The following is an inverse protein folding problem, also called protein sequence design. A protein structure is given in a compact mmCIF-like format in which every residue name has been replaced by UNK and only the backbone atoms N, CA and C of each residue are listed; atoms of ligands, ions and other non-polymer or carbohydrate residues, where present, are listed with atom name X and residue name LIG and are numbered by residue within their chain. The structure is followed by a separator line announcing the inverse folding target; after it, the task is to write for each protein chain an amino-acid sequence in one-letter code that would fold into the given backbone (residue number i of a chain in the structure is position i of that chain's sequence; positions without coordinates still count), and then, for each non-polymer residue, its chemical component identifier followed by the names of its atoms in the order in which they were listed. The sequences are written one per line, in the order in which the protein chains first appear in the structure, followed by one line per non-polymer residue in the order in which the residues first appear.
data_IF_332311854877
#
_entry.id   IF_332311854877
#
_cell.length_a   1.000
_cell.length_b   1.000
_cell.length_c   1.000
_cell.angle_alpha   90.00
_cell.angle_beta   90.00
_cell.angle_gamma   90.00
#
_symmetry.space_group_name_H-M   'P 1'
#
loop_
_entity.id
_entity.type
_entity.pdbx_description
1 polymer ?
#
# COMPACT_ATOMS: atom_id res chain seq x y z
N UNK A 1 -20.18 46.68 -10.95
CA UNK A 1 -20.88 45.34 -10.68
C UNK A 1 -20.00 44.16 -10.89
N UNK A 2 -19.41 43.86 -12.10
CA UNK A 2 -18.66 42.67 -12.16
C UNK A 2 -16.93 42.57 -11.35
N UNK A 3 -16.82 43.92 -11.01
CA UNK A 3 -15.46 44.07 -10.63
C UNK A 3 -15.72 43.60 -8.97
N UNK A 4 -16.58 43.73 -8.12
CA UNK A 4 -17.23 43.20 -6.65
C UNK A 4 -16.99 42.09 -6.71
N UNK A 5 -18.21 41.03 -7.80
CA UNK A 5 -18.12 39.93 -8.11
C UNK A 5 -16.78 38.99 -8.09
N UNK A 6 -15.67 39.59 -8.89
CA UNK A 6 -13.95 38.64 -9.10
C UNK A 6 -13.75 39.13 -7.45
N UNK A 7 -13.88 39.88 -7.18
CA UNK A 7 -13.35 40.11 -5.70
C UNK A 7 -13.80 39.24 -4.67
N UNK A 8 -15.19 39.04 -4.72
CA UNK A 8 -16.01 38.02 -4.10
C UNK A 8 -15.42 36.71 -4.17
N UNK A 9 -15.35 36.35 -5.75
CA UNK A 9 -15.05 34.83 -6.28
C UNK A 9 -13.62 34.50 -5.17
N UNK A 10 -12.49 36.05 -5.60
CA UNK A 10 -11.04 35.61 -5.29
C UNK A 10 -10.91 34.97 -3.12
N UNK A 11 -11.89 36.23 -2.62
CA UNK A 11 -11.86 36.12 -0.98
C UNK A 11 -12.65 34.65 -1.15
N UNK A 12 -13.83 34.26 -1.41
CA UNK A 12 -14.14 32.67 -1.49
C UNK A 12 -12.98 31.83 -1.93
N UNK A 13 -12.54 31.96 -2.90
CA UNK A 13 -11.45 30.87 -3.47
C UNK A 13 -10.26 30.73 -2.01
N UNK A 14 -9.87 32.20 -1.65
CA UNK A 14 -8.82 31.96 -0.80
C UNK A 14 -8.92 31.35 0.57
N UNK A 15 -10.69 31.47 0.93
CA UNK A 15 -11.13 31.23 2.24
C UNK A 15 -11.00 29.89 1.78
N UNK A 16 -11.49 29.02 0.58
CA UNK A 16 -11.35 27.37 0.33
C UNK A 16 -10.22 27.16 0.67
N UNK A 17 -9.11 27.39 0.30
CA UNK A 17 -7.82 27.02 0.36
C UNK A 17 -7.59 26.68 1.51
N UNK A 18 -7.59 27.65 2.60
CA UNK A 18 -7.23 28.07 4.10
C UNK A 18 -7.63 27.22 4.49
N UNK A 19 -9.27 26.80 4.37
CA UNK A 19 -10.13 25.80 4.96
C UNK A 19 -9.48 24.07 4.71
N UNK A 20 -8.98 23.66 3.32
CA UNK A 20 -8.21 23.00 2.56
C UNK A 20 -6.62 22.31 3.39
N UNK A 21 -6.18 23.48 3.47
CA UNK A 21 -4.78 23.67 4.50
C UNK A 21 -4.91 23.20 5.98
N UNK A 22 -6.06 23.62 6.41
CA UNK A 22 -6.58 23.58 8.24
C UNK A 22 -6.96 22.29 8.16
N UNK A 23 -7.78 21.56 7.25
CA UNK A 23 -8.18 20.20 7.09
C UNK A 23 -7.36 19.07 7.26
N UNK A 24 -5.94 19.42 6.27
CA UNK A 24 -5.21 18.40 6.12
C UNK A 24 -4.52 18.78 7.79
N UNK A 25 -4.04 19.85 8.15
CA UNK A 25 -3.06 20.04 8.89
C UNK A 25 -3.54 19.81 9.97
N UNK A 26 -5.00 19.03 10.19
CA UNK A 26 -5.62 18.81 11.23
C UNK A 26 -6.45 17.15 11.01
N UNK A 27 -5.95 17.06 10.47
CA UNK A 27 -6.03 15.39 10.14
C UNK A 27 -7.70 15.29 9.60
N UNK A 28 -8.48 16.27 9.75
CA UNK A 28 -10.00 16.37 9.52
C UNK A 28 -10.77 15.26 7.79
N UNK A 29 -9.54 15.33 6.85
CA UNK A 29 -9.53 14.57 5.91
C UNK A 29 -9.59 12.99 6.35
N UNK A 30 -9.42 12.75 7.61
CA UNK A 30 -8.89 11.36 8.25
C UNK A 30 -10.40 10.91 8.76
N UNK A 31 -11.03 10.29 7.94
CA UNK A 31 -12.39 9.44 8.83
C UNK A 31 -11.99 7.93 9.75
N UNK A 32 -11.55 8.76 10.85
CA UNK A 32 -10.77 7.63 11.72
C UNK A 32 -12.19 7.49 12.32
N UNK A 33 -12.92 5.64 12.62
CA UNK A 33 -13.44 6.23 13.94
C UNK A 33 -13.01 5.11 15.24
N UNK A 34 -12.17 5.67 15.89
CA UNK A 34 -11.44 4.63 16.82
C UNK A 34 -12.13 3.45 17.62
N UNK A 35 -13.21 3.85 17.42
CA UNK A 35 -14.48 2.57 18.00
C UNK A 35 -14.23 1.34 17.17
N UNK A 36 -13.81 1.82 15.66
CA UNK A 36 -14.41 0.94 14.37
C UNK A 36 -15.13 0.41 14.35
N UNK A 37 -16.46 0.65 14.83
CA UNK A 37 -17.69 0.44 14.93
C UNK A 37 -18.63 0.66 13.46
N UNK A 38 -17.82 1.70 12.57
CA UNK A 38 -18.37 1.67 11.32
C UNK A 38 -17.68 0.23 10.41
N UNK A 39 -16.52 -0.20 10.84
CA UNK A 39 -15.72 -1.27 10.13
C UNK A 39 -16.67 -2.89 10.25
N UNK A 40 -17.46 -2.70 12.02
CA UNK A 40 -17.75 -3.45 12.40
C UNK A 40 -18.87 -4.55 12.03
N UNK A 41 -18.85 -4.39 10.80
CA UNK A 41 -20.29 -4.97 9.01
C UNK A 41 -18.94 -6.38 8.67
N UNK A 42 -19.26 -7.08 9.38
CA UNK A 42 -19.34 -9.05 8.79
C UNK A 42 -17.92 -9.16 7.29
N UNK A 43 -16.98 -9.01 7.80
CA UNK A 43 -15.92 -9.36 6.65
C UNK A 43 -16.55 -11.31 6.93
N UNK A 44 -16.82 -12.29 6.57
CA UNK A 44 -17.10 -13.27 6.69
C UNK A 44 -15.82 -14.46 6.74
N UNK A 45 -14.71 -13.45 6.35
CA UNK A 45 -13.20 -14.21 6.82
C UNK A 45 -11.65 -13.17 7.06
N UNK A 46 -11.10 -13.49 7.70
CA UNK A 46 -9.78 -13.05 8.05
C UNK A 46 -8.95 -12.84 7.21
N UNK A 47 -8.92 -11.74 6.25
CA UNK A 47 -7.59 -11.47 5.32
C UNK A 47 -5.95 -12.12 5.89
N UNK A 48 -5.65 -11.63 7.39
CA UNK A 48 -4.89 -11.70 8.02
C UNK A 48 -4.55 -13.40 7.86
N UNK A 49 -5.43 -14.19 8.15
CA UNK A 49 -5.68 -15.54 8.53
C UNK A 49 -5.34 -16.12 7.00
N UNK A 50 -5.70 -15.84 5.98
CA UNK A 50 -5.52 -16.40 4.44
C UNK A 50 -4.38 -16.32 4.19
N UNK A 51 -3.30 -14.77 4.23
CA UNK A 51 -2.22 -14.77 4.13
C UNK A 51 -1.28 -15.87 4.01
N UNK A 52 -1.07 -15.68 6.04
CA UNK A 52 -0.54 -16.76 6.62
C UNK A 52 -0.56 -18.43 6.22
N UNK A 53 -1.27 -19.12 5.47
CA UNK A 53 -2.07 -20.26 5.00
C UNK A 53 -1.15 -20.44 3.73
N UNK A 54 -0.53 -18.80 3.16
CA UNK A 54 0.36 -19.18 1.81
C UNK A 54 1.46 -19.73 2.52
N UNK A 55 2.36 -20.44 1.86
CA UNK A 55 3.53 -20.69 1.98
C UNK A 55 4.38 -19.41 1.51
N UNK A 56 5.63 -19.42 2.03
CA UNK A 56 6.79 -18.45 0.92
C UNK A 56 7.00 -19.25 -0.36
N UNK A 57 7.26 -17.97 -1.15
CA UNK A 57 7.40 -18.79 -2.46
C UNK A 57 9.11 -18.61 -2.66
N UNK A 58 9.55 -19.85 -2.98
CA UNK A 58 10.82 -20.30 -3.25
C UNK A 58 11.35 -19.50 -4.59
N UNK A 59 11.86 -18.71 -5.23
CA UNK A 59 12.66 -18.75 -6.00
C UNK A 59 14.42 -18.49 -6.48
N UNK A 60 14.45 -18.55 -7.51
CA UNK A 60 15.99 -18.72 -7.95
C UNK A 60 16.62 -17.42 -7.96
N UNK A 61 16.20 -16.54 -8.36
CA UNK A 61 16.42 -14.80 -8.51
C UNK A 61 16.86 -14.23 -7.14
N UNK A 62 17.77 -13.40 -7.77
CA UNK A 62 17.71 -12.50 -6.31
C UNK A 62 16.76 -11.12 -6.27
N UNK A 63 15.96 -10.86 -7.49
CA UNK A 63 15.07 -10.06 -8.09
C UNK A 63 13.62 -10.72 -8.54
N UNK A 64 12.14 -10.43 -7.80
CA UNK A 64 11.17 -11.11 -7.82
C UNK A 64 10.51 -10.19 -8.58
N UNK A 65 9.79 -10.13 -9.45
CA UNK A 65 8.56 -9.28 -10.24
C UNK A 65 6.99 -9.46 -10.11
N UNK A 66 6.85 -8.76 -8.84
CA UNK A 66 5.03 -9.10 -8.53
C UNK A 66 3.98 -8.12 -9.53
N UNK A 67 3.40 -8.90 -9.86
CA UNK A 67 2.13 -8.08 -10.62
C UNK A 67 0.81 -8.53 -9.54
N UNK A 68 0.71 -8.96 -8.44
CA UNK A 68 -0.75 -9.49 -7.74
C UNK A 68 -1.52 -10.17 -8.21
N UNK A 69 -1.10 -11.30 -9.31
CA UNK A 69 -1.76 -12.08 -10.20
C UNK A 69 -1.09 -13.01 -11.22
N UNK A 70 -1.85 -13.79 -12.32
CA UNK A 70 -1.73 -14.12 -13.72
C UNK A 70 -1.02 -13.43 -14.46
N UNK A 71 -1.83 -12.26 -14.71
CA UNK A 71 -2.19 -11.37 -15.94
C UNK A 71 -1.77 -9.72 -15.47
N UNK A 72 -1.07 -9.21 -16.73
CA UNK A 72 -0.63 -7.95 -16.24
C UNK A 72 -2.12 -7.28 -15.87
N UNK A 73 -2.10 -6.15 -14.90
CA UNK A 73 -3.25 -5.36 -14.60
C UNK A 73 -4.17 -5.78 -14.24
N UNK A 74 -3.85 -7.06 -13.63
CA UNK A 74 -4.90 -7.99 -13.25
C UNK A 74 -5.04 -7.82 -10.96
N UNK A 75 -3.71 -7.17 -10.64
CA UNK A 75 -3.66 -6.86 -9.20
C UNK A 75 -3.17 -5.69 -9.24
N UNK A 76 -1.99 -5.32 -8.60
CA UNK A 76 -1.28 -4.16 -8.13
C UNK A 76 -0.15 -4.12 -9.12
N UNK A 77 0.17 -2.26 -8.66
CA UNK A 77 1.20 -2.25 -9.63
C UNK A 77 2.65 -3.17 -9.82
N UNK A 78 3.08 -3.74 -11.08
CA UNK A 78 4.33 -3.79 -11.21
C UNK A 78 5.37 -3.40 -10.40
N UNK A 79 5.75 -4.13 -8.92
CA UNK A 79 7.07 -3.92 -8.25
C UNK A 79 7.93 -4.95 -8.68
N UNK A 80 9.20 -4.93 -7.94
CA UNK A 80 10.53 -5.52 -8.15
C UNK A 80 10.98 -5.63 -6.67
N UNK A 81 11.47 -6.80 -6.17
CA UNK A 81 11.20 -7.31 -4.67
C UNK A 81 12.64 -7.94 -4.97
N UNK A 82 13.83 -7.52 -4.04
CA UNK A 82 14.89 -7.83 -3.84
C UNK A 82 14.97 -9.08 -2.67
N UNK A 83 16.05 -9.58 -3.15
CA UNK A 83 15.64 -10.96 -2.25
C UNK A 83 16.76 -11.52 -2.11
N UNK A 84 18.08 -10.55 -2.64
CA UNK A 84 19.37 -10.88 -2.07
C UNK A 84 19.84 -9.88 -0.72
N UNK A 85 19.41 -10.14 0.57
CA UNK A 85 19.64 -9.58 1.80
C UNK A 85 20.52 -9.57 2.56
N UNK A 86 21.20 -8.84 4.00
CA UNK A 86 22.05 -9.65 4.51
C UNK A 86 21.85 -10.56 5.12
N UNK A 87 20.49 -10.73 5.32
CA UNK A 87 20.70 -12.60 6.27
C UNK A 87 19.92 -13.62 4.97
N UNK A 88 20.40 -14.52 4.38
CA UNK A 88 20.00 -15.11 3.69
C UNK A 88 19.07 -15.96 3.70
N UNK A 89 17.87 -16.57 3.14
CA UNK A 89 16.99 -16.93 3.29
C UNK A 89 15.91 -16.52 4.23
N UNK A 90 15.71 -14.99 4.00
CA UNK A 90 14.66 -14.01 4.80
C UNK A 90 13.37 -13.92 3.62
N UNK A 91 12.50 -14.04 4.04
CA UNK A 91 11.69 -13.84 3.43
C UNK A 91 11.08 -12.58 3.21
N UNK A 92 10.79 -11.87 1.83
CA UNK A 92 10.57 -10.48 1.75
C UNK A 92 9.08 -10.19 0.97
N UNK A 93 8.58 -9.29 1.85
CA UNK A 93 6.97 -9.76 1.51
C UNK A 93 6.06 -8.42 0.65
N UNK A 94 5.63 -8.90 -0.23
CA UNK A 94 5.21 -7.65 -1.34
C UNK A 94 4.22 -6.92 -1.05
N UNK A 95 4.24 -5.69 -0.65
CA UNK A 95 3.59 -4.19 -0.18
C UNK A 95 2.08 -4.54 -0.25
N UNK A 96 1.67 -5.41 -1.60
CA UNK A 96 0.59 -5.33 -1.98
C UNK A 96 -0.33 -6.30 -2.02
N UNK A 97 0.19 -7.59 -2.29
CA UNK A 97 -0.41 -8.73 -1.79
C UNK A 97 -0.62 -9.60 -0.89
N UNK A 98 0.56 -9.21 0.14
CA UNK A 98 1.22 -9.46 1.46
C UNK A 98 1.34 -10.89 0.79
N UNK A 99 2.28 -11.33 -0.15
CA UNK A 99 2.36 -12.74 -0.48
C UNK A 99 4.15 -12.54 -0.04
N UNK A 100 4.92 -13.62 0.33
CA UNK A 100 6.12 -13.64 0.90
C UNK A 100 7.19 -14.68 -0.12
N UNK A 101 8.49 -14.21 -0.16
CA UNK A 101 9.64 -14.42 -1.31
C UNK A 101 10.71 -14.78 -0.68
N UNK A 102 11.38 -15.67 -1.03
CA UNK A 102 12.78 -16.16 -0.31
C UNK A 102 13.59 -16.75 -1.69
N UNK A 103 14.73 -16.29 -1.70
CA UNK A 103 15.49 -16.78 -2.28
C UNK A 103 16.03 -18.09 -2.07
N UNK A 104 15.98 -19.04 -3.02
CA UNK A 104 16.24 -20.74 -2.88
C UNK A 104 17.83 -20.47 -2.38
N UNK A 105 17.98 -21.49 -1.43
CA UNK A 105 19.60 -21.42 -0.60
C UNK A 105 20.57 -22.59 -1.26
N UNK A 106 19.73 -23.24 -2.38
CA UNK A 106 20.82 -24.05 -3.26
C UNK A 106 22.55 -23.92 -3.63
N UNK A 107 23.07 -22.83 -3.36
CA UNK A 107 24.16 -22.39 -3.74
C UNK A 107 24.90 -21.55 -3.08
N UNK A 108 25.27 -21.72 -1.83
CA UNK A 108 26.12 -21.05 -0.80
C UNK A 108 27.59 -21.93 -0.72
N UNK A 109 27.84 -22.51 -2.13
CA UNK A 109 29.52 -23.33 -2.01
C UNK A 109 30.46 -21.79 -1.85
N UNK A 110 31.22 -22.00 -0.89
CA UNK A 110 31.99 -20.65 -0.47
C UNK A 110 33.19 -20.58 -1.80
N UNK A 111 33.42 -19.63 -2.36
CA UNK A 111 34.80 -19.47 -2.77
C UNK A 111 35.51 -18.30 -2.26
#
# INVERSE_FOLDING_TARGET
MLQKCIQQAKLAQFSQMVKSQTNLAQHKWLDYDVTHKRSLQTHKSSAEEFIHKIPVIEVDSDVVRCLGGTHINAGHPQVYIKLDTRTEGTPQTCKYCGLQYVKNGHGSHHH
#
